data_IF_322109915294
#
_entry.id   IF_322109915294
#
_cell.length_a   1.000
_cell.length_b   1.000
_cell.length_c   1.000
_cell.angle_alpha   90.00
_cell.angle_beta   90.00
_cell.angle_gamma   90.00
#
_symmetry.space_group_name_H-M   'P 1'
#
loop_
_entity.id
_entity.type
_entity.pdbx_description
1 polymer ?
#
# COMPACT_ATOMS: atom_id res chain seq x y z
N UNK A 1 33.50 9.63 12.72
CA UNK A 1 32.48 9.42 11.46
C UNK A 1 31.58 10.83 11.27
N UNK A 2 31.46 10.97 9.87
CA UNK A 2 30.90 11.88 9.05
C UNK A 2 28.96 11.40 9.10
N UNK A 3 28.40 10.26 9.64
CA UNK A 3 27.45 9.59 9.27
C UNK A 3 26.46 10.73 10.73
N UNK A 4 25.42 11.19 10.43
CA UNK A 4 24.58 11.39 11.49
C UNK A 4 24.24 9.84 12.34
N UNK A 5 23.77 10.42 13.83
CA UNK A 5 23.41 9.65 14.69
C UNK A 5 21.57 9.17 14.20
N UNK A 6 21.56 8.06 13.96
CA UNK A 6 20.05 7.35 13.19
C UNK A 6 18.99 7.28 14.45
N UNK A 7 19.50 7.27 15.68
CA UNK A 7 18.61 7.58 17.31
C UNK A 7 18.01 8.99 17.04
N UNK A 8 18.95 9.81 16.37
CA UNK A 8 18.21 11.31 16.81
C UNK A 8 17.33 11.50 15.55
N UNK A 9 17.47 10.97 14.09
CA UNK A 9 16.63 11.54 13.48
C UNK A 9 14.95 10.99 13.61
N UNK A 10 14.57 12.46 13.83
CA UNK A 10 12.69 12.15 13.83
C UNK A 10 12.31 12.61 12.79
N UNK A 11 13.19 12.49 11.47
CA UNK A 11 12.48 12.27 10.32
C UNK A 11 12.08 11.26 9.31
N UNK A 12 12.40 10.30 9.92
CA UNK A 12 12.58 8.73 9.14
C UNK A 12 11.31 8.21 9.68
N UNK A 13 10.90 7.36 9.03
CA UNK A 13 9.84 5.98 9.87
C UNK A 13 10.48 4.69 9.63
N UNK A 14 11.63 4.86 9.31
CA UNK A 14 12.26 3.59 9.36
C UNK A 14 12.45 2.87 10.79
N UNK A 15 12.85 2.09 11.78
CA UNK A 15 13.02 1.43 13.14
C UNK A 15 14.69 1.89 13.07
N UNK A 16 15.01 2.36 14.43
CA UNK A 16 16.44 2.66 14.30
C UNK A 16 17.08 1.96 15.50
N UNK A 17 16.10 1.11 15.99
CA UNK A 17 16.95 0.18 16.52
C UNK A 17 15.86 -1.26 17.07
N UNK A 18 16.33 -2.33 17.57
CA UNK A 18 15.85 -3.35 17.82
C UNK A 18 16.92 -4.45 18.82
N UNK A 19 15.90 -5.30 19.89
CA UNK A 19 16.52 -5.85 21.28
C UNK A 19 17.67 -6.98 20.44
N UNK A 20 18.91 -6.96 21.20
CA UNK A 20 20.06 -7.38 21.46
C UNK A 20 19.44 -9.03 20.75
N UNK A 21 18.52 -9.99 20.77
CA UNK A 21 17.99 -10.93 20.49
C UNK A 21 17.64 -11.14 18.74
N UNK A 22 17.06 -10.18 18.83
CA UNK A 22 16.86 -9.59 17.34
C UNK A 22 18.33 -9.53 16.24
N UNK A 23 19.15 -8.45 16.74
CA UNK A 23 20.17 -8.42 16.52
C UNK A 23 21.32 -9.80 16.36
N UNK A 24 20.89 -10.77 16.82
CA UNK A 24 21.93 -12.07 16.85
C UNK A 24 21.01 -12.99 15.95
N UNK A 25 19.67 -13.07 15.73
CA UNK A 25 19.26 -13.35 15.02
C UNK A 25 19.06 -13.14 13.75
N UNK A 26 19.40 -11.69 13.14
CA UNK A 26 19.84 -11.16 12.01
C UNK A 26 21.49 -11.26 11.16
N UNK A 27 22.03 -11.65 12.28
CA UNK A 27 23.69 -11.88 12.03
C UNK A 27 23.64 -13.28 11.60
N UNK A 28 22.93 -14.22 12.38
CA UNK A 28 23.03 -15.78 12.66
C UNK A 28 22.31 -15.76 11.17
N UNK A 29 21.18 -15.03 10.69
CA UNK A 29 20.61 -15.16 9.49
C UNK A 29 21.22 -14.64 7.95
N UNK A 30 22.24 -14.19 7.83
CA UNK A 30 22.77 -12.83 7.32
C UNK A 30 23.18 -13.70 5.66
N UNK A 31 23.73 -14.87 5.62
CA UNK A 31 24.00 -15.88 4.75
C UNK A 31 22.54 -16.58 4.26
N UNK A 32 21.92 -16.66 4.80
CA UNK A 32 20.59 -17.24 4.21
C UNK A 32 20.03 -16.28 3.06
N UNK A 33 20.02 -17.07 1.56
CA UNK A 33 19.31 -16.39 0.71
C UNK A 33 17.87 -16.55 0.36
N UNK A 34 17.27 -15.36 1.05
CA UNK A 34 15.63 -15.98 0.85
C UNK A 34 14.84 -16.11 -0.64
N UNK A 35 15.45 -16.12 -1.36
CA UNK A 35 14.81 -16.27 -2.88
C UNK A 35 15.33 -18.45 -3.07
N UNK A 36 16.04 -18.59 -2.24
CA UNK A 36 16.64 -19.84 -2.33
C UNK A 36 16.05 -21.05 -1.23
N UNK A 37 14.07 -21.46 -1.77
CA UNK A 37 13.40 -21.81 -0.98
C UNK A 37 13.71 -23.76 -0.48
N UNK A 38 14.13 -24.17 -1.30
CA UNK A 38 14.09 -25.72 -1.38
C UNK A 38 15.13 -25.68 -0.40
N UNK A 39 16.29 -24.69 -0.44
CA UNK A 39 17.97 -24.80 0.78
C UNK A 39 17.23 -24.38 2.11
N UNK A 40 16.43 -23.56 2.00
CA UNK A 40 15.84 -22.74 3.13
C UNK A 40 13.75 -22.87 3.72
N UNK A 41 13.78 -24.13 3.47
CA UNK A 41 11.93 -24.17 3.55
C UNK A 41 11.61 -23.47 4.84
N UNK A 42 12.54 -23.61 6.34
CA UNK A 42 11.30 -23.09 7.23
C UNK A 42 11.56 -21.90 7.39
N UNK A 43 12.62 -21.00 6.17
CA UNK A 43 12.63 -19.44 6.29
C UNK A 43 10.97 -19.62 5.51
N UNK A 44 10.58 -20.00 4.39
CA UNK A 44 9.16 -19.75 3.48
C UNK A 44 8.44 -20.24 4.48
N UNK A 45 8.41 -21.00 5.05
CA UNK A 45 7.47 -21.66 6.54
C UNK A 45 7.36 -20.82 6.81
N UNK A 46 8.31 -19.67 7.45
CA UNK A 46 7.97 -18.26 8.96
C UNK A 46 7.55 -17.12 7.94
N UNK A 47 7.90 -17.10 6.89
CA UNK A 47 7.27 -15.90 5.46
C UNK A 47 5.64 -16.61 5.47
N UNK A 48 5.08 -17.48 5.39
CA UNK A 48 3.81 -17.89 5.14
C UNK A 48 2.92 -17.54 6.17
N UNK A 49 3.56 -18.08 7.57
CA UNK A 49 2.91 -17.63 8.76
C UNK A 49 2.71 -15.80 9.23
N UNK A 50 3.75 -15.07 8.66
CA UNK A 50 4.13 -14.06 9.04
C UNK A 50 2.55 -13.43 8.15
N UNK A 51 2.33 -13.03 6.83
CA UNK A 51 1.33 -13.14 6.25
C UNK A 51 0.44 -13.49 6.69
N UNK A 52 -0.02 -14.95 7.09
CA UNK A 52 -1.27 -15.42 7.71
C UNK A 52 -1.47 -13.85 8.89
N UNK A 53 -0.55 -13.86 9.60
CA UNK A 53 -0.66 -12.85 10.87
C UNK A 53 -1.07 -11.83 10.56
N UNK A 54 -0.30 -11.20 9.21
CA UNK A 54 -0.82 -9.35 8.91
C UNK A 54 -2.07 -9.97 8.25
N UNK A 55 -2.62 -11.07 7.61
CA UNK A 55 -3.88 -11.02 6.96
C UNK A 55 -4.98 -10.97 7.90
N UNK A 56 -5.00 -11.79 9.16
CA UNK A 56 -5.41 -12.11 9.86
C UNK A 56 -6.18 -10.45 10.78
N UNK A 57 -4.75 -9.83 11.44
CA UNK A 57 -4.64 -8.37 11.53
C UNK A 57 -5.64 -7.55 10.66
N UNK A 58 -5.56 -7.61 9.38
CA UNK A 58 -6.03 -6.71 8.73
C UNK A 58 -7.80 -7.57 8.33
N UNK A 59 -7.70 -8.06 9.16
CA UNK A 59 -9.78 -9.23 8.94
C UNK A 59 -9.66 -9.53 7.51
N UNK A 60 -8.97 -9.65 6.60
CA UNK A 60 -8.92 -10.15 5.30
C UNK A 60 -9.86 -12.02 5.27
N UNK A 61 -10.75 -11.77 4.55
CA UNK A 61 -11.79 -13.51 4.40
C UNK A 61 -10.86 -14.08 4.40
N UNK A 62 -10.53 -15.02 4.84
CA UNK A 62 -9.67 -16.17 4.88
C UNK A 62 -10.63 -17.85 4.51
N UNK A 63 -10.85 -17.41 3.36
CA UNK A 63 -11.74 -18.61 2.70
C UNK A 63 -10.61 -19.60 2.14
N UNK A 64 -10.37 -21.09 2.23
CA UNK A 64 -9.62 -21.86 1.64
C UNK A 64 -9.89 -21.48 0.09
N UNK A 65 -9.02 -20.98 -0.84
CA UNK A 65 -8.37 -20.94 -2.37
C UNK A 65 -9.05 -19.94 -2.97
N UNK A 66 -9.56 -18.57 -2.03
CA UNK A 66 -9.51 -17.40 -2.73
C UNK A 66 -8.58 -16.72 -3.59
N UNK A 67 -8.43 -17.29 -4.45
CA UNK A 67 -7.60 -16.35 -6.14
C UNK A 67 -8.43 -15.31 -6.41
N UNK A 68 -7.75 -14.39 -6.56
CA UNK A 68 -8.73 -13.03 -6.73
C UNK A 68 -8.66 -12.98 -8.30
N UNK A 69 -9.93 -13.07 -9.03
CA UNK A 69 -9.82 -12.80 -9.97
C UNK A 69 -10.24 -11.42 -10.38
N UNK A 70 -9.17 -10.64 -10.91
CA UNK A 70 -9.19 -9.74 -11.56
C UNK A 70 -10.28 -9.69 -13.03
N UNK A 71 -11.12 -9.09 -13.08
CA UNK A 71 -11.78 -9.10 -14.24
C UNK A 71 -11.08 -7.83 -15.53
N UNK A 72 -10.25 -8.37 -16.05
CA UNK A 72 -9.98 -7.59 -17.14
C UNK A 72 -10.92 -6.93 -18.40
N UNK A 73 -11.45 -5.66 -18.33
CA UNK A 73 -11.69 -5.12 -19.63
C UNK A 73 -10.77 -4.92 -20.44
N UNK A 74 -10.72 -4.49 -21.28
CA UNK A 74 -9.78 -3.59 -22.95
C UNK A 74 -9.49 -2.56 -21.94
N UNK A 75 -7.99 -2.14 -21.87
CA UNK A 75 -7.71 -0.75 -21.13
C UNK A 75 -6.37 -0.35 -22.19
N UNK A 76 -6.88 0.47 -23.54
CA UNK A 76 -5.74 0.87 -23.58
C UNK A 76 -4.77 2.24 -22.99
N UNK A 77 -5.54 2.49 -22.12
CA UNK A 77 -5.11 3.74 -21.58
C UNK A 77 -5.88 3.93 -19.33
N UNK A 78 -4.90 2.96 -18.93
CA UNK A 78 -5.80 2.51 -17.09
C UNK A 78 -5.16 3.89 -16.41
N UNK A 79 -5.96 3.94 -15.44
CA UNK A 79 -5.38 5.08 -14.07
C UNK A 79 -5.66 5.05 -13.33
N UNK A 80 -4.90 5.60 -12.21
CA UNK A 80 -5.27 5.20 -10.75
C UNK A 80 -5.58 6.44 -10.09
N UNK A 81 -6.50 6.48 -8.99
CA UNK A 81 -7.18 7.93 -8.27
C UNK A 81 -6.21 8.23 -7.03
N UNK A 82 -5.39 8.53 -6.98
CA UNK A 82 -5.26 9.05 -5.25
C UNK A 82 -5.39 10.27 -4.82
N UNK A 83 -4.94 10.25 -3.45
CA UNK A 83 -4.87 12.38 -3.45
C UNK A 83 -3.15 12.97 -3.87
N UNK A 84 -2.87 13.73 -3.77
CA UNK A 84 -2.25 14.53 -3.96
C UNK A 84 -0.72 14.66 -2.80
N UNK A 85 -1.25 13.91 -1.61
CA UNK A 85 -0.35 13.43 -0.44
C UNK A 85 0.25 12.21 -0.95
N UNK A 86 -0.03 11.36 -2.11
CA UNK A 86 0.39 10.38 -2.35
C UNK A 86 2.12 10.19 -2.12
N UNK A 87 2.60 9.23 -1.55
CA UNK A 87 4.25 8.78 -1.81
C UNK A 87 4.72 8.80 -3.13
N UNK A 88 6.02 9.06 -3.78
CA UNK A 88 6.64 8.58 -4.76
C UNK A 88 6.96 7.49 -5.20
N UNK A 89 6.45 6.35 -4.56
CA UNK A 89 6.07 4.67 -4.94
C UNK A 89 5.18 4.68 -6.29
N UNK A 90 3.97 5.86 -6.09
CA UNK A 90 2.72 5.70 -6.96
C UNK A 90 3.17 6.43 -8.08
N UNK A 91 3.99 7.27 -8.22
CA UNK A 91 4.53 8.05 -9.27
C UNK A 91 5.44 6.86 -10.46
N UNK A 92 6.13 6.46 -9.63
CA UNK A 92 7.22 5.55 -10.06
C UNK A 92 6.19 4.62 -10.54
N UNK A 93 5.31 3.93 -10.41
CA UNK A 93 4.52 3.01 -10.52
C UNK A 93 3.74 3.52 -11.58
N UNK A 94 3.03 4.67 -11.73
CA UNK A 94 2.03 4.80 -13.01
C UNK A 94 3.24 5.14 -13.99
N UNK A 95 4.40 5.38 -13.89
CA UNK A 95 5.47 5.99 -14.95
C UNK A 95 6.16 4.68 -15.39
N UNK A 96 6.68 3.28 -14.52
CA UNK A 96 6.87 1.97 -15.55
C UNK A 96 5.59 1.65 -16.15
N UNK A 97 4.63 1.44 -15.10
CA UNK A 97 3.74 0.47 -15.81
C UNK A 97 2.65 1.17 -16.58
N UNK A 98 3.40 2.40 -17.17
CA UNK A 98 2.50 3.25 -18.47
C UNK A 98 0.82 3.71 -17.76
N UNK A 99 0.66 4.07 -16.10
CA UNK A 99 -0.54 4.00 -15.80
C UNK A 99 -0.78 5.50 -15.82
N UNK A 100 -1.82 5.84 -16.24
CA UNK A 100 -2.19 7.66 -15.73
C UNK A 100 -2.73 7.71 -14.33
N UNK A 101 -1.61 8.71 -13.32
CA UNK A 101 -2.39 9.25 -12.38
C UNK A 101 -2.76 10.42 -11.76
N UNK A 102 -4.13 10.02 -11.63
CA UNK A 102 -5.02 11.03 -11.29
C UNK A 102 -4.79 11.37 -9.47
N UNK A 103 -4.48 12.42 -9.57
CA UNK A 103 -4.23 13.50 -8.49
C UNK A 103 -5.60 14.08 -7.64
N UNK A 104 -6.12 13.96 -6.74
CA UNK A 104 -7.17 15.06 -5.88
C UNK A 104 -6.11 16.17 -5.23
N UNK A 105 -6.50 17.24 -5.55
CA UNK A 105 -5.33 17.93 -5.19
C UNK A 105 -5.84 18.74 -3.95
N UNK A 106 -4.91 18.85 -2.69
CA UNK A 106 -4.85 19.35 -1.65
C UNK A 106 -5.32 20.48 -1.57
N UNK A 107 -5.90 21.75 -0.33
CA UNK A 107 -6.27 22.42 -0.45
C UNK A 107 -5.63 22.94 1.10
N UNK A 108 -5.95 24.03 1.36
CA UNK A 108 -5.21 24.89 2.93
C UNK A 108 -6.45 24.19 3.98
N UNK A 109 -6.25 23.78 4.52
CA UNK A 109 -6.83 22.84 5.79
C UNK A 109 -7.07 22.07 5.66
N UNK A 110 -6.86 20.97 4.76
CA UNK A 110 -7.53 19.37 4.20
C UNK A 110 -6.63 19.10 3.69
N UNK A 111 -5.15 18.45 4.01
CA UNK A 111 -4.30 17.63 3.21
C UNK A 111 -4.66 16.14 3.28
N UNK A 112 -5.52 15.90 3.33
CA UNK A 112 -5.58 14.05 2.90
C UNK A 112 -6.43 14.37 1.86
N UNK A 113 -6.64 13.25 0.79
CA UNK A 113 -7.91 12.83 -0.30
C UNK A 113 -9.05 13.35 0.64
N UNK A 114 -9.39 14.08 -0.61
CA UNK A 114 -11.43 14.03 -0.50
C UNK A 114 -11.65 13.06 -0.80
N UNK A 115 -13.08 12.09 -0.28
CA UNK A 115 -13.45 10.90 -0.69
C UNK A 115 -14.56 11.14 -1.56
N UNK A 116 -15.21 12.51 -1.97
CA UNK A 116 -15.93 12.54 -2.82
C UNK A 116 -15.31 12.94 -4.28
N UNK A 117 -14.48 13.74 -3.74
CA UNK A 117 -13.55 13.91 -4.96
C UNK A 117 -12.63 12.69 -5.80
N UNK A 118 -12.27 11.88 -4.86
CA UNK A 118 -11.76 11.01 -5.57
C UNK A 118 -12.66 9.85 -6.35
N UNK A 119 -13.75 9.97 -5.91
CA UNK A 119 -15.14 9.34 -6.71
C UNK A 119 -15.38 10.31 -7.68
N UNK A 120 -15.24 11.27 -8.03
CA UNK A 120 -15.53 12.10 -9.09
C UNK A 120 -14.49 11.79 -10.43
N UNK A 121 -13.53 11.67 -9.89
CA UNK A 121 -12.32 11.42 -11.01
C UNK A 121 -12.63 9.67 -11.70
N UNK A 122 -13.14 8.50 -10.82
CA UNK A 122 -13.05 7.57 -11.04
C UNK A 122 -13.78 7.23 -12.04
N UNK A 123 -13.68 6.49 -13.03
CA UNK A 123 -14.05 6.17 -14.95
C UNK A 123 -14.00 4.55 -14.84
N UNK A 124 -14.17 4.17 -16.37
CA UNK A 124 -14.30 2.86 -16.62
C UNK A 124 -12.94 2.61 -16.83
N UNK A 125 -11.65 3.24 -16.96
CA UNK A 125 -10.37 2.89 -16.72
C UNK A 125 -9.52 2.96 -15.24
N UNK A 126 -10.31 3.19 -14.68
CA UNK A 126 -9.80 3.30 -13.26
C UNK A 126 -9.54 1.73 -12.76
N UNK A 127 -7.92 1.80 -12.47
CA UNK A 127 -7.87 0.16 -11.91
C UNK A 127 -7.89 0.32 -10.32
N UNK A 128 -8.05 1.31 -9.60
CA UNK A 128 -8.27 1.00 -8.18
C UNK A 128 -8.40 2.55 -7.51
N UNK A 129 -8.66 2.71 -6.94
CA UNK A 129 -8.52 4.38 -5.98
C UNK A 129 -8.01 3.61 -4.64
N UNK A 130 -6.59 4.70 -4.71
CA UNK A 130 -5.70 3.77 -3.56
C UNK A 130 -5.59 4.67 -2.83
N UNK A 131 -6.51 5.05 -1.36
CA UNK A 131 -6.57 5.79 -0.04
C UNK A 131 -5.07 5.19 0.85
N UNK A 132 -4.74 6.53 1.60
CA UNK A 132 -3.42 6.36 2.53
C UNK A 132 -3.58 6.32 3.89
N UNK A 133 -3.67 5.22 4.58
CA UNK A 133 -3.90 5.17 5.88
C UNK A 133 -2.58 5.72 6.77
N UNK A 134 -2.15 6.80 6.94
CA UNK A 134 -0.87 7.57 7.46
C UNK A 134 -0.11 8.36 5.99
N UNK A 135 -0.71 9.52 6.17
CA UNK A 135 0.29 10.80 4.91
C UNK A 135 1.48 11.00 5.99
N UNK A 136 2.31 11.00 4.71
CA UNK A 136 3.72 10.87 4.84
C UNK A 136 4.37 12.32 5.52
N UNK A 137 3.12 13.31 5.03
CA UNK A 137 3.04 15.26 5.26
C UNK A 137 2.99 14.87 6.67
N UNK A 138 1.64 14.73 7.39
CA UNK A 138 1.26 14.93 8.30
C UNK A 138 0.71 13.76 9.37
N UNK A 139 0.71 12.89 8.97
CA UNK A 139 0.48 11.45 9.66
C UNK A 139 -0.92 11.10 9.57
N UNK A 140 -1.96 11.70 8.67
CA UNK A 140 -3.09 11.57 9.19
C UNK A 140 -3.58 10.51 8.27
N UNK A 141 -5.11 9.85 8.58
CA UNK A 141 -5.22 8.91 8.01
C UNK A 141 -6.77 8.92 7.29
N UNK A 142 -7.00 8.70 5.98
CA UNK A 142 -7.27 9.06 5.10
C UNK A 142 -9.32 8.45 5.54
N UNK A 143 -10.28 9.06 5.16
CA UNK A 143 -11.39 8.18 5.80
C UNK A 143 -11.66 7.24 4.27
N UNK A 144 -11.28 5.75 4.25
CA UNK A 144 -11.18 4.64 3.59
C UNK A 144 -12.70 4.43 3.85
N UNK A 145 -13.23 4.28 5.02
CA UNK A 145 -14.77 3.89 5.33
C UNK A 145 -15.92 4.79 4.36
N UNK A 146 -15.63 5.99 4.13
CA UNK A 146 -16.04 7.08 3.44
C UNK A 146 -16.18 6.71 2.03
N UNK A 147 -14.98 6.74 1.18
CA UNK A 147 -14.25 6.48 0.41
C UNK A 147 -15.03 5.37 0.05
N UNK A 148 -14.92 4.38 0.85
CA UNK A 148 -15.81 2.84 0.37
C UNK A 148 -17.07 2.89 -0.03
N UNK A 149 -17.97 3.28 0.76
CA UNK A 149 -19.02 4.00 0.56
C UNK A 149 -19.72 4.75 0.10
N UNK A 150 -19.01 5.62 -1.00
CA UNK A 150 -19.31 6.47 -1.98
C UNK A 150 -19.35 5.26 -2.99
N UNK A 151 -17.61 4.91 -3.31
CA UNK A 151 -17.88 4.17 -4.60
C UNK A 151 -18.39 2.72 -4.64
N UNK A 152 -19.07 2.31 -3.17
CA UNK A 152 -20.19 1.31 -3.50
C UNK A 152 -21.48 1.77 -4.25
N UNK A 153 -21.60 3.40 -4.03
CA UNK A 153 -23.15 4.10 -4.66
C UNK A 153 -22.00 4.06 -5.85
N UNK A 154 -21.64 4.42 -6.47
CA UNK A 154 -21.17 5.24 -8.15
C UNK A 154 -21.28 3.49 -8.65
N UNK A 155 -20.49 2.65 -8.25
CA UNK A 155 -20.76 1.18 -8.66
C UNK A 155 -21.93 0.50 -8.92
N UNK A 156 -23.15 0.60 -7.90
CA UNK A 156 -24.19 0.25 -8.75
C UNK A 156 -24.91 0.93 -9.80
N UNK A 157 -24.34 2.28 -10.14
CA UNK A 157 -24.65 3.02 -10.83
C UNK A 157 -24.03 2.96 -12.84
N UNK A 158 -22.53 2.91 -11.99
CA UNK A 158 -21.87 2.84 -13.39
C UNK A 158 -22.03 0.95 -13.54
N UNK A 159 -22.22 0.28 -13.21
CA UNK A 159 -21.70 -0.96 -13.23
C UNK A 159 -20.24 -1.84 -13.32
N UNK A 160 -19.41 -0.71 -12.98
CA UNK A 160 -18.12 -1.31 -12.92
C UNK A 160 -17.89 -1.89 -11.78
N UNK A 161 -17.08 -3.03 -12.17
CA UNK A 161 -16.83 -3.95 -10.81
C UNK A 161 -15.64 -3.33 -9.89
#
# INVERSE_FOLDING_TARGET
MLYGNPRLNLASFVKTWMEPECNKLMMDSINKNYVDMDEYPVTTDLQNRCVNIIANLFNAPLEKDAAGVGVGTPFDKPNIVTGANVQVCWEKFANYFEVELKEVKLREGYYVMDPVKAVELVDENTICVAAILGSTLNGEFEDVKLLNDLLLEKNKITGYA
#
